data_IF_639397937449
#
_entry.id   IF_639397937449
#
_cell.length_a   1.000
_cell.length_b   1.000
_cell.length_c   1.000
_cell.angle_alpha   90.00
_cell.angle_beta   90.00
_cell.angle_gamma   90.00
#
_symmetry.space_group_name_H-M   'P 1'
#
loop_
_entity.id
_entity.type
_entity.pdbx_description
1 polymer ?
#
# COMPACT_ATOMS: atom_id res chain seq x y z
N UNK A 1 -37.42 4.09 -23.48
CA UNK A 1 -38.51 2.95 -22.36
C UNK A 1 -38.08 1.66 -23.03
N UNK A 2 -37.60 0.85 -22.41
CA UNK A 2 -36.98 -0.44 -22.25
C UNK A 2 -38.19 -0.74 -23.27
N UNK A 3 -38.22 -1.46 -24.75
CA UNK A 3 -38.88 -2.23 -25.60
C UNK A 3 -38.18 -3.65 -25.96
N UNK A 4 -38.69 -4.83 -25.32
CA UNK A 4 -38.36 -6.41 -25.92
C UNK A 4 -39.38 -7.19 -25.41
N UNK A 5 -39.11 -8.82 -25.30
CA UNK A 5 -39.97 -9.80 -24.53
C UNK A 5 -39.63 -9.60 -23.51
N UNK A 6 -38.82 -9.52 -22.47
CA UNK A 6 -38.36 -9.56 -21.91
C UNK A 6 -38.33 -8.13 -20.61
N UNK A 7 -39.42 -7.23 -21.61
CA UNK A 7 -39.35 -5.66 -21.02
C UNK A 7 -40.33 -6.16 -19.35
N UNK A 8 -40.61 -5.33 -18.20
CA UNK A 8 -41.73 -5.37 -17.43
C UNK A 8 -42.72 -4.87 -17.73
N UNK A 9 -43.99 -5.33 -17.73
CA UNK A 9 -45.36 -4.33 -18.58
C UNK A 9 -45.06 -2.92 -18.12
N UNK A 10 -45.80 -2.47 -19.07
CA UNK A 10 -45.76 -1.15 -18.99
C UNK A 10 -46.61 -0.24 -17.93
N UNK A 11 -46.12 0.03 -17.21
CA UNK A 11 -46.60 0.79 -15.87
C UNK A 11 -46.22 2.20 -16.02
N UNK A 12 -47.14 2.84 -15.35
CA UNK A 12 -47.38 4.48 -15.32
C UNK A 12 -46.17 5.44 -14.82
N UNK A 13 -45.19 4.25 -14.02
CA UNK A 13 -44.22 5.20 -13.39
C UNK A 13 -42.80 4.44 -13.19
N UNK A 14 -42.00 4.74 -13.71
CA UNK A 14 -40.99 4.03 -14.42
C UNK A 14 -40.63 3.33 -13.46
N UNK A 15 -39.58 1.80 -13.46
CA UNK A 15 -39.08 1.08 -13.10
C UNK A 15 -38.46 1.38 -12.18
N UNK A 16 -38.95 1.00 -10.91
CA UNK A 16 -37.89 1.63 -9.27
C UNK A 16 -36.82 0.68 -9.49
N UNK A 17 -35.74 0.92 -9.55
CA UNK A 17 -34.24 -0.11 -9.52
C UNK A 17 -33.52 0.17 -8.39
N UNK A 18 -33.61 -1.07 -6.93
CA UNK A 18 -32.80 -1.01 -6.30
C UNK A 18 -31.78 -1.24 -6.37
N UNK A 19 -30.56 -0.04 -6.09
CA UNK A 19 -29.73 -0.79 -6.20
C UNK A 19 -28.88 -1.19 -4.82
N UNK A 20 -28.74 -2.04 -4.64
CA UNK A 20 -27.84 -2.46 -3.17
C UNK A 20 -26.44 -2.37 -3.29
N UNK A 21 -26.08 -1.95 -1.63
CA UNK A 21 -24.81 -1.89 -1.52
C UNK A 21 -23.86 -0.72 -2.81
N UNK A 22 -24.06 0.30 -3.27
CA UNK A 22 -23.55 1.36 -3.35
C UNK A 22 -23.65 2.34 -2.53
N UNK A 23 -22.39 3.45 -2.10
CA UNK A 23 -22.35 4.30 -1.67
C UNK A 23 -23.12 5.51 -2.80
N UNK A 24 -24.23 6.23 -2.03
CA UNK A 24 -24.86 7.78 -2.31
C UNK A 24 -24.03 8.63 -3.21
N UNK A 25 -23.09 8.93 -2.70
CA UNK A 25 -22.12 9.85 -3.19
C UNK A 25 -21.34 9.57 -4.30
N UNK A 26 -20.72 7.82 -4.10
CA UNK A 26 -19.96 7.41 -4.89
C UNK A 26 -20.95 6.67 -6.68
N UNK A 27 -22.73 6.39 -6.50
CA UNK A 27 -23.42 6.41 -7.31
C UNK A 27 -23.52 7.98 -8.18
N UNK A 28 -23.47 8.49 -7.23
CA UNK A 28 -23.79 10.41 -7.75
C UNK A 28 -22.50 10.53 -9.09
N UNK A 29 -21.24 10.29 -8.46
CA UNK A 29 -20.19 10.95 -9.15
C UNK A 29 -20.35 9.77 -10.32
N UNK A 30 -20.91 8.53 -10.09
CA UNK A 30 -21.23 7.62 -11.87
C UNK A 30 -22.04 8.47 -12.55
N UNK A 31 -23.07 8.69 -11.90
CA UNK A 31 -24.09 9.81 -12.93
C UNK A 31 -23.71 10.86 -13.80
N UNK A 32 -22.78 11.41 -12.69
CA UNK A 32 -21.97 12.95 -13.20
C UNK A 32 -20.96 12.44 -14.41
N UNK A 33 -20.24 10.91 -14.44
CA UNK A 33 -19.60 10.83 -14.96
C UNK A 33 -20.40 10.26 -16.64
N UNK A 34 -21.44 9.62 -16.65
CA UNK A 34 -22.09 9.39 -17.57
C UNK A 34 -22.86 10.69 -18.15
N UNK A 35 -22.79 11.56 -17.41
CA UNK A 35 -23.79 12.83 -18.21
C UNK A 35 -22.86 13.94 -18.04
N UNK A 36 -21.27 13.35 -18.96
CA UNK A 36 -20.19 14.45 -19.28
C UNK A 36 -20.01 15.44 -18.09
N UNK A 37 -20.69 15.34 -17.00
CA UNK A 37 -20.46 16.35 -16.02
C UNK A 37 -18.69 15.92 -15.32
N UNK A 38 -18.47 17.54 -14.81
CA UNK A 38 -16.97 16.76 -13.96
C UNK A 38 -17.05 16.17 -12.57
N UNK A 39 -16.12 15.15 -12.38
CA UNK A 39 -16.52 14.64 -10.98
C UNK A 39 -14.86 15.32 -10.36
N UNK A 40 -15.36 15.67 -8.67
CA UNK A 40 -14.38 16.48 -7.79
C UNK A 40 -14.39 15.32 -7.07
N UNK A 41 -13.60 15.06 -6.38
CA UNK A 41 -13.21 14.04 -5.18
C UNK A 41 -12.95 14.85 -3.74
N UNK A 42 -14.07 14.74 -2.26
CA UNK A 42 -13.68 15.80 -1.03
C UNK A 42 -12.59 14.93 -0.57
N UNK A 43 -12.87 13.71 -0.35
CA UNK A 43 -11.88 12.90 0.44
C UNK A 43 -11.32 11.83 -0.06
N UNK A 44 -10.85 11.12 0.79
CA UNK A 44 -9.67 9.56 -0.31
C UNK A 44 -11.29 8.30 0.31
N UNK A 45 -12.43 9.02 1.40
CA UNK A 45 -13.16 7.88 1.38
C UNK A 45 -14.13 7.65 -0.04
N UNK A 46 -14.61 8.94 -0.43
CA UNK A 46 -15.21 9.65 -1.52
C UNK A 46 -14.86 8.51 -2.43
N UNK A 47 -13.61 8.52 -2.75
CA UNK A 47 -12.86 8.43 -3.95
C UNK A 47 -12.56 6.51 -3.96
N UNK A 48 -12.51 6.26 -2.85
CA UNK A 48 -12.20 4.80 -3.06
C UNK A 48 -13.82 4.30 -2.93
N UNK A 49 -14.95 4.37 -2.69
CA UNK A 49 -16.10 3.90 -2.24
C UNK A 49 -16.64 4.44 -4.06
N UNK A 50 -15.86 5.63 -4.75
CA UNK A 50 -16.48 5.55 -6.10
C UNK A 50 -15.33 4.56 -7.02
N UNK A 51 -14.21 4.01 -6.70
CA UNK A 51 -13.67 3.16 -7.23
C UNK A 51 -14.10 1.82 -7.08
N UNK A 52 -14.87 1.97 -6.18
CA UNK A 52 -15.13 0.44 -5.92
C UNK A 52 -16.86 0.72 -6.80
N UNK A 53 -17.46 1.33 -6.95
CA UNK A 53 -18.80 1.92 -7.65
C UNK A 53 -17.93 1.57 -9.15
N UNK A 54 -17.06 1.95 -9.90
CA UNK A 54 -16.42 2.36 -11.22
C UNK A 54 -15.62 0.71 -11.10
N UNK A 55 -15.34 0.25 -11.19
CA UNK A 55 -15.19 -1.58 -10.79
C UNK A 55 -16.54 -2.32 -11.03
N UNK A 56 -17.58 -2.22 -10.08
CA UNK A 56 -18.70 -2.61 -10.00
C UNK A 56 -19.63 -2.12 -11.19
N UNK A 57 -19.56 -1.21 -11.58
CA UNK A 57 -20.11 -0.92 -13.14
C UNK A 57 -19.47 -1.04 -14.36
N UNK A 58 -18.06 -1.54 -14.05
CA UNK A 58 -17.01 -1.31 -15.44
C UNK A 58 -16.93 -0.50 -16.10
N UNK A 59 -16.71 0.86 -15.68
CA UNK A 59 -16.40 1.90 -15.97
C UNK A 59 -14.87 2.72 -15.46
N UNK A 60 -14.19 1.76 -16.99
CA UNK A 60 -12.66 2.25 -16.46
C UNK A 60 -12.20 4.08 -16.65
N UNK A 61 -12.67 4.86 -17.25
CA UNK A 61 -12.10 6.01 -16.84
C UNK A 61 -12.91 6.70 -15.82
N UNK A 62 -14.07 6.57 -14.98
CA UNK A 62 -13.75 6.81 -13.49
C UNK A 62 -13.07 6.09 -12.60
N UNK A 63 -12.27 5.21 -12.82
CA UNK A 63 -11.68 4.21 -12.26
C UNK A 63 -10.15 5.52 -11.90
N UNK A 64 -9.57 5.56 -13.64
CA UNK A 64 -8.45 6.65 -13.34
C UNK A 64 -8.75 8.07 -12.90
N UNK A 65 -9.60 8.43 -13.16
CA UNK A 65 -10.37 9.53 -12.35
C UNK A 65 -10.30 9.12 -10.84
N UNK A 66 -10.54 8.44 -10.39
CA UNK A 66 -10.73 8.31 -8.75
C UNK A 66 -9.37 7.73 -8.13
N UNK A 67 -8.57 6.80 -9.24
CA UNK A 67 -7.21 6.42 -9.10
C UNK A 67 -5.99 7.37 -8.89
N UNK A 68 -6.49 8.25 -9.71
CA UNK A 68 -5.55 9.39 -10.01
C UNK A 68 -5.42 10.44 -8.82
N UNK A 69 -6.56 10.95 -8.23
CA UNK A 69 -7.10 11.36 -6.94
C UNK A 69 -6.46 10.42 -5.83
N UNK A 70 -6.19 9.18 -5.80
CA UNK A 70 -6.05 8.46 -4.34
C UNK A 70 -4.83 8.66 -4.63
N UNK A 71 -3.57 8.13 -5.45
CA UNK A 71 -2.58 8.67 -6.03
C UNK A 71 -1.77 10.16 -5.18
N UNK A 72 -2.41 10.94 -5.89
CA UNK A 72 -2.12 12.25 -5.44
C UNK A 72 -2.11 12.27 -3.43
N UNK A 73 -3.36 11.53 -2.84
CA UNK A 73 -3.60 11.81 -1.77
C UNK A 73 -2.57 10.38 -0.72
N UNK A 74 -2.34 9.96 -1.44
CA UNK A 74 -1.30 8.75 -1.16
C UNK A 74 -0.46 8.98 0.27
N UNK A 75 -0.58 9.19 1.17
CA UNK A 75 -0.13 9.69 2.49
C UNK A 75 0.23 8.51 3.58
N UNK A 76 1.11 7.95 4.64
CA UNK A 76 1.26 7.12 5.61
C UNK A 76 0.04 7.15 6.41
N UNK A 77 -0.34 8.27 6.44
CA UNK A 77 -2.26 8.54 7.20
C UNK A 77 -3.57 8.04 6.77
N UNK A 78 -3.43 8.01 5.19
CA UNK A 78 -4.47 7.93 4.48
C UNK A 78 -4.26 6.29 3.79
N UNK A 79 -2.83 5.79 3.95
CA UNK A 79 -2.72 3.95 2.95
C UNK A 79 -3.39 3.26 3.39
N UNK A 80 -3.59 2.96 4.44
CA UNK A 80 -4.52 1.77 5.10
C UNK A 80 -6.39 2.49 4.35
N UNK A 81 -6.94 3.27 4.36
CA UNK A 81 -7.83 3.05 4.03
C UNK A 81 -7.81 3.08 2.34
N UNK A 82 -6.98 3.44 1.48
CA UNK A 82 -6.17 3.69 0.33
C UNK A 82 -6.84 1.57 0.10
N UNK A 83 -5.88 0.82 0.88
CA UNK A 83 -5.02 -0.23 0.37
C UNK A 83 -6.50 -1.34 0.70
N UNK A 84 -7.76 -0.85 1.46
CA UNK A 84 -8.55 -1.92 2.25
C UNK A 84 -9.22 -2.43 0.91
N UNK A 85 -9.39 -3.64 0.83
CA UNK A 85 -10.47 -4.32 0.06
C UNK A 85 -9.69 -3.91 -1.33
N UNK A 86 -8.80 -3.34 -1.51
CA UNK A 86 -8.13 -3.16 -3.10
C UNK A 86 -7.42 -4.20 -4.06
N UNK A 87 -6.76 -5.31 -2.75
CA UNK A 87 -6.94 -6.92 -3.55
C UNK A 87 -7.42 -7.17 -4.19
N UNK A 88 -8.76 -6.86 -3.91
CA UNK A 88 -9.95 -7.61 -4.81
C UNK A 88 -10.26 -7.40 -5.78
N UNK A 89 -9.78 -6.31 -6.32
CA UNK A 89 -9.72 -5.70 -8.05
C UNK A 89 -8.07 -5.28 -8.52
N UNK A 90 -7.63 -5.96 -7.95
CA UNK A 90 -6.12 -5.85 -8.36
C UNK A 90 -6.37 -7.49 -9.15
N UNK A 91 -5.41 -7.98 -10.27
CA UNK A 91 -4.72 -8.71 -11.20
C UNK A 91 -4.57 -9.82 -10.12
N UNK A 92 -5.21 -11.04 -9.82
CA UNK A 92 -4.47 -12.33 -9.08
C UNK A 92 -3.30 -12.11 -9.66
N UNK A 93 -2.01 -12.04 -8.83
CA UNK A 93 -1.09 -12.58 -8.84
C UNK A 93 -0.70 -14.31 -9.22
N UNK A 94 -1.99 -14.74 -9.49
CA UNK A 94 -2.08 -16.26 -9.71
C UNK A 94 -1.88 -16.32 -11.30
N UNK A 95 -0.70 -16.81 -11.42
CA UNK A 95 -0.41 -16.97 -12.73
C UNK A 95 -0.99 -17.09 -14.07
N UNK A 96 -0.81 -16.39 -14.66
CA UNK A 96 -1.50 -15.85 -16.12
C UNK A 96 -1.73 -16.97 -16.73
N UNK A 97 -2.56 -17.61 -17.16
CA UNK A 97 -3.21 -18.20 -17.86
C UNK A 97 -2.59 -18.95 -18.83
N UNK A 98 -1.34 -19.95 -18.63
CA UNK A 98 -1.11 -20.95 -19.15
C UNK A 98 -1.93 -22.11 -20.27
N UNK A 99 -3.21 -21.72 -20.03
CA UNK A 99 -4.36 -22.62 -20.70
C UNK A 99 -5.37 -21.90 -21.43
N UNK A 100 -4.51 -20.91 -21.91
CA UNK A 100 -5.53 -20.49 -23.49
C UNK A 100 -4.91 -21.09 -24.67
N UNK A 101 -5.76 -22.20 -25.25
CA UNK A 101 -5.85 -23.18 -26.05
C UNK A 101 -6.30 -22.26 -27.64
N UNK A 102 -5.12 -23.00 -28.63
CA UNK A 102 -5.28 -21.69 -29.63
C UNK A 102 -6.29 -21.85 -30.60
N UNK A 103 -7.51 -22.15 -30.34
CA UNK A 103 -8.24 -22.05 -30.86
C UNK A 103 -9.47 -21.40 -30.99
N UNK A 104 -9.34 -20.85 -29.55
CA UNK A 104 -10.58 -19.78 -29.32
C UNK A 104 -11.04 -18.33 -30.12
N UNK A 105 -12.13 -18.15 -30.68
CA UNK A 105 -12.41 -17.14 -31.67
C UNK A 105 -12.20 -16.12 -31.60
N UNK A 106 -10.92 -15.25 -32.05
CA UNK A 106 -10.53 -13.87 -31.91
C UNK A 106 -11.65 -12.84 -32.33
N UNK A 107 -12.21 -12.21 -30.78
CA UNK A 107 -13.41 -11.13 -31.05
C UNK A 107 -12.66 -10.26 -31.04
N UNK A 108 -12.64 -9.12 -31.61
CA UNK A 108 -11.95 -8.12 -32.16
C UNK A 108 -11.48 -7.28 -30.57
N UNK A 109 -10.48 -6.39 -30.70
CA UNK A 109 -9.89 -6.06 -29.88
C UNK A 109 -10.56 -5.07 -29.10
N UNK A 110 -11.31 -5.47 -28.15
CA UNK A 110 -12.40 -4.38 -27.16
C UNK A 110 -11.21 -4.72 -26.29
N UNK A 111 -10.86 -3.65 -25.67
CA UNK A 111 -9.95 -3.33 -24.75
C UNK A 111 -11.25 -3.76 -22.80
N UNK A 112 -10.24 -4.76 -22.65
CA UNK A 112 -11.53 -5.59 -21.47
C UNK A 112 -11.15 -4.44 -20.12
N UNK A 113 -12.34 -3.60 -20.34
CA UNK A 113 -12.38 -2.79 -19.18
C UNK A 113 -11.99 -3.37 -17.85
N UNK A 114 -12.41 -4.30 -17.53
CA UNK A 114 -12.13 -5.06 -16.22
C UNK A 114 -10.62 -5.07 -16.02
N UNK A 115 -9.67 -5.58 -17.17
CA UNK A 115 -8.40 -5.45 -17.35
C UNK A 115 -7.81 -4.36 -16.91
N UNK A 116 -8.49 -3.27 -17.83
CA UNK A 116 -8.09 -1.58 -17.52
C UNK A 116 -7.98 -1.38 -15.74
N UNK A 117 -9.29 -1.79 -15.11
CA UNK A 117 -9.00 -1.17 -13.72
C UNK A 117 -8.66 -2.15 -13.17
N UNK A 118 -8.48 -3.23 -13.36
CA UNK A 118 -7.11 -4.09 -12.25
C UNK A 118 -6.19 -3.93 -12.48
N UNK A 119 -5.60 -3.18 -13.62
CA UNK A 119 -4.14 -2.52 -13.97
C UNK A 119 -4.02 -1.73 -12.95
N UNK A 120 -4.85 -0.83 -13.50
CA UNK A 120 -4.85 0.50 -12.36
C UNK A 120 -4.93 0.10 -10.63
N UNK A 121 -5.74 -1.18 -10.15
CA UNK A 121 -6.13 -1.18 -8.94
C UNK A 121 -5.01 -1.97 -8.71
N UNK A 122 -3.83 -2.41 -9.49
CA UNK A 122 -3.00 -3.32 -9.10
C UNK A 122 -1.29 -2.30 -8.81
N UNK A 123 -1.10 -1.22 -9.71
CA UNK A 123 -0.83 -0.08 -9.70
C UNK A 123 -0.31 1.01 -8.50
N UNK A 124 -1.99 1.00 -7.82
CA UNK A 124 -2.00 1.54 -6.90
C UNK A 124 -1.48 0.86 -5.28
N UNK A 125 -2.14 -0.70 -5.61
CA UNK A 125 -1.85 -1.83 -4.61
C UNK A 125 -0.16 -1.63 -4.27
N UNK A 126 0.23 -1.69 -5.53
CA UNK A 126 1.74 -1.45 -5.04
C UNK A 126 2.08 -0.25 -4.39
N UNK A 127 2.19 0.80 -4.78
CA UNK A 127 2.46 2.10 -4.14
C UNK A 127 1.72 2.29 -3.03
N UNK A 128 0.84 1.56 -2.48
CA UNK A 128 0.19 1.39 -0.84
C UNK A 128 1.16 0.49 -0.24
N UNK A 129 1.83 -0.55 -1.10
CA UNK A 129 2.59 -1.75 -0.18
C UNK A 129 3.68 -0.61 0.49
N UNK A 130 4.30 0.11 -0.72
CA UNK A 130 5.55 0.80 -0.94
C UNK A 130 5.87 1.91 0.39
N UNK A 131 4.27 2.55 0.59
CA UNK A 131 4.01 3.22 1.48
C UNK A 131 4.30 2.65 3.19
N UNK A 132 3.27 1.81 3.35
CA UNK A 132 3.46 0.71 4.59
C UNK A 132 4.72 0.12 4.60
N UNK A 133 5.26 -0.38 3.92
CA UNK A 133 6.57 -0.75 4.36
C UNK A 133 7.65 0.24 4.38
N UNK A 134 7.53 1.49 4.15
CA UNK A 134 8.40 2.58 4.44
C UNK A 134 8.13 3.09 5.61
N UNK A 135 7.06 2.93 6.37
CA UNK A 135 6.90 3.65 7.38
C UNK A 135 6.01 2.71 7.97
N UNK A 136 6.53 1.69 8.56
CA UNK A 136 5.44 0.70 9.44
C UNK A 136 5.48 0.97 10.56
N UNK A 137 6.06 1.84 11.18
CA UNK A 137 5.69 2.68 12.67
C UNK A 137 4.41 2.77 12.78
N UNK A 138 4.26 4.43 12.18
CA UNK A 138 3.25 4.91 11.61
C UNK A 138 2.37 4.39 11.58
N UNK A 139 2.25 3.70 10.44
CA UNK A 139 0.76 3.05 9.83
C UNK A 139 0.19 2.04 10.61
N UNK A 140 0.93 0.82 11.01
CA UNK A 140 0.83 -0.45 12.00
C UNK A 140 0.25 0.27 13.25
N UNK A 141 0.51 1.77 13.96
CA UNK A 141 -0.58 2.25 14.82
C UNK A 141 -1.87 2.73 14.85
N UNK A 142 -2.31 2.69 13.29
CA UNK A 142 -3.56 3.93 13.06
C UNK A 142 -4.46 2.59 13.23
N UNK A 143 -6.08 3.70 14.03
CA UNK A 143 -7.04 2.63 14.46
C UNK A 143 -7.72 1.61 12.97
N UNK A 144 -7.49 2.34 11.82
CA UNK A 144 -7.74 1.74 10.44
C UNK A 144 -7.44 0.31 10.59
N UNK A 145 -6.13 0.22 10.78
CA UNK A 145 -5.40 -1.09 10.65
C UNK A 145 -6.19 -2.23 11.50
N UNK A 146 -7.19 -1.85 12.67
CA UNK A 146 -8.18 -2.91 13.01
C UNK A 146 -9.63 -3.22 11.92
N UNK A 147 -9.55 -2.27 11.20
CA UNK A 147 -10.70 -2.71 10.04
C UNK A 147 -10.62 -3.74 8.82
N UNK A 148 -9.13 -3.86 8.76
CA UNK A 148 -8.33 -4.56 7.69
C UNK A 148 -8.97 -5.94 7.63
N UNK A 149 -9.38 -6.91 6.69
CA UNK A 149 -9.58 -7.92 6.57
C UNK A 149 -8.17 -8.98 7.18
N UNK A 150 -9.02 -10.26 7.71
CA UNK A 150 -7.89 -11.27 8.50
C UNK A 150 -6.63 -11.32 7.18
N UNK A 151 -7.25 -11.69 5.98
CA UNK A 151 -6.16 -12.16 4.52
C UNK A 151 -5.14 -10.79 4.71
N UNK A 152 -5.46 -9.35 4.65
CA UNK A 152 -4.81 -8.03 4.27
C UNK A 152 -3.89 -8.06 5.50
N UNK A 153 -4.66 -8.24 6.48
CA UNK A 153 -3.58 -8.38 7.70
C UNK A 153 -2.39 -9.38 7.50
N UNK A 154 -2.83 -10.61 7.17
CA UNK A 154 -1.73 -11.90 6.74
C UNK A 154 -0.90 -11.33 5.86
N UNK A 155 -1.30 -10.39 4.58
CA UNK A 155 -0.53 -10.03 3.62
C UNK A 155 0.22 -9.19 4.14
N UNK A 156 0.23 -7.98 4.59
CA UNK A 156 1.49 -6.87 5.59
C UNK A 156 2.50 -7.83 6.24
N UNK A 157 1.66 -8.69 7.30
CA UNK A 157 2.48 -9.08 8.26
C UNK A 157 3.73 -10.45 7.35
N UNK A 158 2.86 -10.96 6.49
CA UNK A 158 4.24 -11.86 5.98
C UNK A 158 5.05 -11.04 5.18
N UNK A 159 5.43 -9.81 4.64
CA UNK A 159 5.83 -8.97 3.87
C UNK A 159 7.35 -8.74 4.47
N UNK A 160 8.05 -9.42 3.44
CA UNK A 160 9.72 -8.97 3.78
C UNK A 160 10.55 -8.16 4.17
N UNK A 161 9.38 -7.68 2.89
CA UNK A 161 9.83 -5.77 2.67
C UNK A 161 9.86 -5.12 3.83
N UNK A 162 9.23 -4.59 5.21
CA UNK A 162 8.14 -4.57 6.01
C UNK A 162 9.47 -3.80 7.33
N UNK A 163 9.72 -2.69 7.07
CA UNK A 163 10.82 -1.98 7.15
C UNK A 163 10.65 -1.41 8.92
N UNK A 164 10.33 -2.42 9.55
CA UNK A 164 10.35 -2.51 11.35
C UNK A 164 11.85 -2.20 12.00
N UNK A 165 11.39 -1.33 13.03
CA UNK A 165 13.12 -1.31 13.85
C UNK A 165 13.21 -2.51 15.01
N UNK A 166 11.73 -3.03 15.34
CA UNK A 166 11.21 -4.30 16.26
C UNK A 166 10.18 -4.96 16.15
N UNK A 167 10.28 -6.31 15.77
CA UNK A 167 9.33 -7.24 15.61
C UNK A 167 8.14 -7.01 17.10
N UNK A 168 8.45 -6.21 17.70
CA UNK A 168 7.47 -5.94 18.67
C UNK A 168 6.55 -4.88 18.28
N UNK A 169 6.43 -4.05 17.52
CA UNK A 169 5.92 -2.81 16.78
C UNK A 169 4.51 -4.40 15.81
N UNK A 170 4.91 -5.12 15.08
CA UNK A 170 4.39 -5.82 14.69
C UNK A 170 3.23 -6.79 15.21
N UNK A 171 3.88 -7.47 16.44
CA UNK A 171 3.17 -8.37 17.56
C UNK A 171 2.29 -7.42 18.17
N UNK A 172 2.38 -6.21 18.46
CA UNK A 172 1.29 -5.45 19.25
C UNK A 172 0.51 -5.14 18.23
N UNK A 173 1.19 -4.78 16.84
CA UNK A 173 -0.59 -4.33 15.83
C UNK A 173 -1.48 -5.67 15.90
N UNK A 174 -0.81 -6.90 15.62
CA UNK A 174 -1.49 -8.13 15.11
C UNK A 174 -2.48 -8.58 16.65
N UNK A 175 -1.68 -8.52 17.86
CA UNK A 175 -2.68 -8.75 19.34
C UNK A 175 -3.65 -7.68 19.20
N UNK A 176 -3.82 -6.26 18.81
CA UNK A 176 -4.16 -4.85 19.32
C UNK A 176 -5.76 -5.73 18.02
N UNK A 177 -5.01 -5.81 16.73
CA UNK A 177 -6.55 -6.04 15.51
C UNK A 177 -7.16 -7.56 16.21
N UNK A 178 -6.26 -8.49 16.44
CA UNK A 178 -6.94 -10.06 17.12
C UNK A 178 -7.96 -8.74 18.16
N UNK A 179 -7.45 -8.76 19.32
CA UNK A 179 -8.70 -8.65 20.06
C UNK A 179 -10.05 -7.79 19.74
N UNK A 180 -9.47 -6.85 18.12
CA UNK A 180 -10.61 -5.92 17.86
C UNK A 180 -11.24 -6.41 17.03
N UNK A 181 -11.32 -7.84 16.30
CA UNK A 181 -11.27 -8.98 15.89
C UNK A 181 -12.80 -9.45 16.37
N UNK A 182 -11.91 -10.29 18.07
CA UNK A 182 -12.74 -10.50 18.98
C UNK A 182 -14.08 -9.74 19.24
N UNK A 183 -13.80 -8.51 19.16
CA UNK A 183 -15.05 -7.83 19.84
C UNK A 183 -15.93 -7.51 18.34
N UNK A 184 -15.57 -7.82 17.85
CA UNK A 184 -16.34 -7.87 16.40
C UNK A 184 -17.31 -8.78 16.04
N UNK A 185 -16.83 -10.01 16.44
CA UNK A 185 -17.43 -11.37 16.63
C UNK A 185 -18.09 -11.36 18.18
N UNK A 186 -18.30 -10.71 18.78
CA UNK A 186 -18.81 -10.53 20.07
C UNK A 186 -18.53 -11.86 21.39
N UNK A 187 -17.18 -12.10 20.81
CA UNK A 187 -16.43 -12.39 21.64
C UNK A 187 -15.49 -12.24 23.04
N UNK A 188 -15.44 -12.44 24.07
CA UNK A 188 -14.58 -11.61 25.21
C UNK A 188 -12.56 -11.42 24.25
N UNK A 189 -12.32 -10.98 24.43
CA UNK A 189 -10.40 -10.79 23.95
C UNK A 189 -9.74 -11.74 24.77
N UNK A 190 -10.23 -12.39 25.04
CA UNK A 190 -9.09 -13.57 25.87
C UNK A 190 -7.80 -14.37 25.45
N UNK A 191 -6.96 -14.17 25.83
CA UNK A 191 -5.84 -15.22 24.90
C UNK A 191 -5.71 -16.01 24.18
N UNK A 192 -6.54 -17.00 24.21
CA UNK A 192 -7.30 -18.52 23.19
C UNK A 192 -7.82 -17.49 22.51
N UNK A 193 -8.62 -16.91 22.72
CA UNK A 193 -9.75 -16.12 21.44
C UNK A 193 -9.03 -15.67 20.62
N UNK A 194 -8.32 -14.52 20.86
CA UNK A 194 -7.06 -14.12 19.95
C UNK A 194 -6.62 -14.63 19.52
N UNK A 195 -5.61 -15.66 20.01
CA UNK A 195 -4.92 -16.59 19.25
C UNK A 195 -6.01 -16.99 17.79
N UNK A 196 -7.20 -17.68 18.04
CA UNK A 196 -8.30 -18.13 17.68
C UNK A 196 -8.89 -17.56 16.04
N UNK A 197 -8.59 -16.69 16.09
CA UNK A 197 -9.10 -15.38 15.11
C UNK A 197 -8.15 -14.85 14.13
N UNK A 198 -6.95 -15.29 14.30
CA UNK A 198 -5.66 -14.93 13.08
C UNK A 198 -5.07 -16.89 12.97
N UNK A 199 -4.70 -17.26 11.62
CA UNK A 199 -3.57 -18.43 12.00
C UNK A 199 -2.44 -18.06 12.36
N UNK A 200 -1.91 -19.54 12.56
CA UNK A 200 -0.37 -19.70 13.52
C UNK A 200 0.44 -19.07 12.69
N UNK A 201 0.39 -19.07 10.80
CA UNK A 201 0.96 -18.44 10.18
C UNK A 201 1.35 -16.61 10.18
N UNK A 202 0.34 -16.55 10.35
CA UNK A 202 0.57 -15.16 10.69
C UNK A 202 1.01 -15.03 12.32
N UNK A 203 0.52 -15.85 13.23
CA UNK A 203 1.59 -15.09 14.06
C UNK A 203 2.77 -15.42 14.56
N UNK A 204 3.48 -16.70 13.48
CA UNK A 204 5.03 -17.20 13.25
C UNK A 204 5.83 -16.37 12.08
N UNK A 205 4.96 -15.64 11.53
CA UNK A 205 5.05 -14.12 10.56
C UNK A 205 6.23 -13.34 11.46
N UNK A 206 6.17 -13.05 12.36
CA UNK A 206 6.91 -12.11 13.83
C UNK A 206 8.07 -13.02 14.12
N UNK A 207 9.20 -12.60 13.77
CA UNK A 207 10.41 -12.77 14.12
C UNK A 207 10.72 -13.14 15.21
N UNK A 208 10.36 -13.59 16.06
CA UNK A 208 10.85 -14.00 17.82
C UNK A 208 12.17 -14.45 17.74
N UNK A 209 12.99 -14.65 16.74
CA UNK A 209 14.27 -14.71 17.21
C UNK A 209 15.30 -13.50 16.88
N UNK A 210 14.62 -12.34 16.78
CA UNK A 210 15.22 -11.29 16.67
C UNK A 210 15.34 -9.85 17.48
N UNK A 211 14.02 -11.01 18.81
CA UNK A 211 13.98 -10.00 19.87
C UNK A 211 14.82 -9.81 20.72
N UNK A 212 15.08 -9.24 21.48
CA UNK A 212 15.62 -9.10 22.90
C UNK A 212 14.50 -9.79 23.55
N UNK A 213 15.30 -10.70 24.56
CA UNK A 213 14.65 -10.78 25.64
C UNK A 213 13.72 -10.35 26.75
N UNK A 214 14.13 -9.19 26.43
CA UNK A 214 13.30 -8.14 27.53
C UNK A 214 11.91 -7.89 26.77
N UNK A 215 11.46 -7.56 25.73
CA UNK A 215 11.04 -7.29 24.40
C UNK A 215 9.94 -8.57 24.26
N UNK A 216 10.65 -9.73 23.94
CA UNK A 216 10.00 -11.00 24.16
C UNK A 216 9.04 -11.36 25.20
N UNK A 217 9.92 -11.27 26.48
CA UNK A 217 8.97 -11.61 27.71
C UNK A 217 8.25 -10.87 27.93
N UNK A 218 8.44 -9.03 27.91
CA UNK A 218 7.19 -8.22 28.29
C UNK A 218 6.32 -8.36 27.02
N UNK A 219 5.85 -8.83 25.73
CA UNK A 219 5.23 -8.68 24.89
C UNK A 219 4.87 -10.19 24.47
N UNK A 220 5.26 -10.90 23.81
CA UNK A 220 4.63 -12.53 23.13
C UNK A 220 4.56 -13.33 24.50
N UNK A 221 5.69 -13.58 25.01
CA UNK A 221 5.56 -14.19 26.52
C UNK A 221 4.29 -13.48 27.37
N UNK A 222 3.96 -12.55 28.00
CA UNK A 222 3.17 -11.87 28.87
C UNK A 222 1.86 -12.05 28.19
N UNK A 223 1.68 -12.02 26.61
CA UNK A 223 0.42 -11.93 26.14
C UNK A 223 -0.42 -13.22 26.00
N UNK A 224 -0.27 -14.19 26.81
CA UNK A 224 -0.77 -15.99 26.29
C UNK A 224 -1.59 -16.03 25.40
N UNK A 225 -0.54 -15.29 24.04
CA UNK A 225 -0.79 -15.40 22.77
C UNK A 225 -0.33 -17.00 22.50
N UNK A 226 1.18 -17.15 22.80
CA UNK A 226 2.01 -18.06 22.53
C UNK A 226 1.72 -19.13 23.50
N UNK A 227 1.79 -20.53 23.59
CA UNK A 227 1.83 -21.66 24.07
C UNK A 227 3.16 -21.56 24.79
N UNK A 228 2.97 -21.95 26.80
CA UNK A 228 4.09 -22.35 27.50
C UNK A 228 5.06 -23.22 26.67
N UNK A 229 5.08 -24.00 25.82
CA UNK A 229 5.80 -24.88 25.16
C UNK A 229 6.52 -24.27 23.64
N UNK A 230 5.58 -23.42 23.31
CA UNK A 230 6.22 -22.30 22.28
C UNK A 230 7.14 -21.10 22.68
N UNK A 231 6.78 -20.30 24.18
CA UNK A 231 7.84 -19.55 24.63
C UNK A 231 8.73 -19.93 25.13
N UNK A 232 8.74 -21.33 26.19
CA UNK A 232 10.32 -21.90 26.53
C UNK A 232 11.14 -22.62 24.84
N UNK A 233 10.34 -22.87 24.02
CA UNK A 233 11.58 -23.05 22.77
C UNK A 233 11.90 -21.89 22.17
N UNK A 234 11.61 -20.87 21.73
CA UNK A 234 11.91 -19.40 21.76
C UNK A 234 12.82 -18.55 22.81
N UNK A 235 12.84 -18.78 23.50
CA UNK A 235 13.56 -18.28 24.56
C UNK A 235 14.81 -19.35 24.53
N UNK A 236 14.75 -20.65 24.88
CA UNK A 236 15.75 -21.30 24.78
C UNK A 236 16.79 -20.83 23.44
N UNK A 237 16.82 -20.79 21.85
CA UNK A 237 17.11 -20.09 21.36
C UNK A 237 17.91 -18.74 21.33
N UNK A 238 16.93 -18.03 21.78
CA UNK A 238 17.08 -16.09 22.08
C UNK A 238 18.30 -16.21 22.92
N UNK A 239 18.06 -17.03 24.31
CA UNK A 239 19.00 -17.24 25.22
C UNK A 239 20.85 -17.76 24.69
N UNK A 240 20.35 -18.99 24.00
CA UNK A 240 21.26 -19.66 22.93
C UNK A 240 21.95 -20.85 23.96
N UNK A 241 21.19 -21.54 24.55
CA UNK A 241 21.44 -22.63 25.39
C UNK A 241 21.48 -23.75 24.47
N UNK A 242 22.67 -24.89 24.63
CA UNK A 242 23.31 -25.84 23.72
C UNK A 242 21.74 -26.38 23.59
N UNK A 243 20.73 -27.17 22.73
CA UNK A 243 20.39 -28.34 23.18
C UNK A 243 20.81 -29.34 23.67
N UNK A 244 19.98 -29.05 24.68
CA UNK A 244 20.47 -30.43 25.86
C UNK A 244 19.91 -30.98 25.62
N UNK A 245 20.48 -32.50 24.07
CA UNK A 245 19.75 -33.20 23.47
C UNK A 245 19.84 -34.63 24.52
N UNK A 246 18.74 -34.41 25.37
CA UNK A 246 18.53 -35.46 26.42
C UNK A 246 16.96 -36.23 26.17
N UNK A 247 16.63 -37.20 25.86
CA UNK A 247 15.54 -37.79 25.71
C UNK A 247 14.08 -37.54 25.29
N UNK A 248 14.43 -37.49 24.10
CA UNK A 248 13.44 -38.33 23.19
C UNK A 248 12.52 -39.33 23.93
N UNK A 249 11.66 -39.43 24.54
CA UNK A 249 10.47 -40.60 25.57
C UNK A 249 9.45 -39.85 26.39
N UNK A 250 8.97 -38.31 26.66
CA UNK A 250 7.34 -38.54 26.84
C UNK A 250 7.05 -37.84 25.47
N UNK A 251 5.82 -38.33 24.76
CA UNK A 251 5.06 -38.06 23.87
C UNK A 251 3.95 -37.25 24.71
N UNK A 252 3.75 -35.93 24.90
CA UNK A 252 2.53 -34.83 24.71
C UNK A 252 2.09 -34.52 23.48
N UNK A 253 0.68 -35.48 23.03
CA UNK A 253 -0.49 -35.19 22.58
C UNK A 253 -0.33 -33.57 22.20
N UNK A 254 0.50 -32.81 21.39
CA UNK A 254 -0.01 -31.33 21.13
C UNK A 254 1.10 -31.35 19.59
N UNK A 255 0.71 -30.14 19.04
CA UNK A 255 1.70 -29.46 17.74
C UNK A 255 2.79 -29.45 17.59
N UNK A 256 3.89 -30.42 18.42
CA UNK A 256 5.16 -29.74 18.59
C UNK A 256 5.44 -28.19 17.25
N UNK A 257 5.81 -26.99 17.66
CA UNK A 257 5.69 -26.07 16.48
C UNK A 257 6.98 -26.67 15.81
N UNK A 258 7.22 -26.93 14.70
CA UNK A 258 7.68 -27.13 13.81
C UNK A 258 9.23 -26.40 13.64
N UNK A 259 10.52 -26.45 14.15
CA UNK A 259 11.56 -25.37 14.06
C UNK A 259 11.52 -24.02 13.36
N UNK A 260 11.14 -24.81 12.03
CA UNK A 260 10.82 -24.45 10.81
C UNK A 260 10.03 -23.36 10.59
N UNK A 261 9.17 -22.63 11.41
CA UNK A 261 7.97 -21.88 11.69
C UNK A 261 8.78 -20.92 11.81
N UNK A 262 10.08 -20.62 12.68
CA UNK A 262 10.73 -19.47 13.19
C UNK A 262 11.74 -18.83 12.40
N UNK A 263 11.68 -17.75 11.96
CA UNK A 263 12.92 -17.24 11.02
C UNK A 263 13.50 -16.82 12.40
N UNK A 264 15.25 -16.70 11.41
CA UNK A 264 16.48 -16.15 12.20
C UNK A 264 17.00 -14.55 11.12
N UNK A 265 16.00 -14.63 9.89
CA UNK A 265 16.79 -13.89 8.88
C UNK A 265 15.85 -12.67 9.06
N UNK A 266 17.04 -11.10 8.98
CA UNK A 266 15.96 -10.12 9.61
C UNK A 266 15.41 -9.67 8.20
N UNK A 267 14.06 -8.27 8.43
CA UNK A 267 13.71 -8.01 7.25
C UNK A 267 14.71 -7.17 6.69
N UNK A 268 13.93 -7.49 5.15
CA UNK A 268 14.65 -7.00 3.77
C UNK A 268 14.80 -5.31 4.43
N UNK A 269 15.94 -4.86 4.87
CA UNK A 269 15.95 -3.32 5.74
C UNK A 269 15.96 -3.29 4.02
N UNK A 270 14.51 -1.84 3.27
CA UNK A 270 14.91 -1.49 2.54
C UNK A 270 15.62 -0.41 2.39
N UNK A 271 16.63 -0.78 1.52
CA UNK A 271 18.38 0.24 1.11
C UNK A 271 17.21 0.98 0.52
N UNK A 272 17.06 1.94 0.82
CA UNK A 272 16.65 3.47 -0.18
C UNK A 272 17.96 3.65 -0.97
N UNK A 273 17.40 2.82 -1.85
CA UNK A 273 18.32 3.12 -3.34
C UNK A 273 18.07 5.14 -3.20
N UNK A 274 19.03 5.71 -2.51
CA UNK A 274 19.37 6.73 -2.86
C UNK A 274 20.48 6.58 -3.72
N UNK A 275 19.68 7.16 -4.61
CA UNK A 275 20.52 7.06 -6.42
C UNK A 275 21.62 8.52 -5.45
N UNK A 276 22.24 8.37 -4.64
CA UNK A 276 23.40 9.02 -4.70
C UNK A 276 24.04 7.94 -6.36
N UNK A 277 23.86 9.20 -7.25
CA UNK A 277 24.25 9.54 -8.17
C UNK A 277 25.69 8.97 -7.73
N UNK A 278 26.58 8.57 -7.98
CA UNK A 278 27.77 8.28 -8.25
C UNK A 278 28.63 9.26 -9.67
N UNK A 279 28.42 10.57 -9.42
CA UNK A 279 28.86 11.54 -10.42
C UNK A 279 29.79 12.13 -8.86
N UNK A 280 30.95 11.70 -9.45
CA UNK A 280 32.41 12.02 -8.90
C UNK A 280 32.00 13.26 -8.03
N UNK A 281 32.23 13.48 -6.47
CA UNK A 281 32.40 14.57 -5.88
C UNK A 281 33.18 15.68 -6.42
N UNK A 282 32.72 17.15 -6.95
CA UNK A 282 33.61 17.90 -7.68
C UNK A 282 34.25 17.97 -6.35
N UNK A 283 35.55 18.11 -6.48
CA UNK A 283 37.09 18.33 -6.04
C UNK A 283 36.70 19.65 -5.35
N UNK A 284 37.34 19.99 -4.57
CA UNK A 284 37.47 21.79 -4.24
C UNK A 284 38.30 22.46 -5.77
N UNK A 285 38.78 22.09 -6.50
CA UNK A 285 39.22 22.78 -7.26
C UNK A 285 38.05 23.21 -8.20
N UNK A 286 36.99 22.33 -8.88
CA UNK A 286 36.04 22.01 -9.59
C UNK A 286 35.02 23.49 -9.01
N UNK A 287 34.70 23.78 -8.18
CA UNK A 287 33.93 24.36 -7.24
C UNK A 287 34.86 25.79 -7.53
N UNK A 288 35.95 25.73 -7.41
CA UNK A 288 36.69 27.13 -7.33
C UNK A 288 36.57 27.65 -8.83
N UNK A 289 36.74 26.82 -9.89
CA UNK A 289 36.43 26.75 -11.08
C UNK A 289 35.19 27.39 -11.63
N UNK A 290 33.84 27.13 -11.08
CA UNK A 290 32.84 27.13 -11.45
C UNK A 290 32.69 28.04 -10.74
N UNK A 291 33.03 28.46 -9.57
CA UNK A 291 32.93 29.74 -9.03
C UNK A 291 33.75 31.22 -9.91
N UNK A 292 34.82 30.72 -10.53
CA UNK A 292 35.36 31.91 -11.91
C UNK A 292 35.06 31.93 -12.95
N UNK A 293 34.63 30.72 -13.55
CA UNK A 293 33.02 31.05 -14.68
C UNK A 293 32.20 32.19 -13.80
N UNK A 294 31.11 31.70 -13.05
CA UNK A 294 29.93 32.26 -12.96
C UNK A 294 30.81 33.43 -13.37
N UNK A 295 31.42 34.15 -12.66
CA UNK A 295 32.00 35.11 -12.41
C UNK A 295 32.42 36.43 -13.75
N UNK A 296 33.02 35.32 -14.61
CA UNK A 296 32.61 35.96 -16.02
C UNK A 296 32.04 35.92 -16.85
N UNK A 297 30.83 34.78 -16.80
CA UNK A 297 29.76 34.97 -17.41
C UNK A 297 29.01 36.39 -16.35
N UNK A 298 28.71 36.22 -15.59
CA UNK A 298 28.22 37.88 -15.05
C UNK A 298 29.09 39.04 -15.27
N UNK A 299 29.92 39.27 -15.37
CA UNK A 299 30.93 40.05 -16.13
C UNK A 299 30.49 40.32 -17.65
N UNK A 300 30.87 39.46 -18.35
CA UNK A 300 30.00 39.50 -20.43
C UNK A 300 28.81 39.67 -20.06
N UNK A 301 27.91 39.04 -19.59
CA UNK A 301 26.44 39.29 -19.76
C UNK A 301 26.21 41.26 -19.13
N UNK A 302 27.30 41.31 -18.13
CA UNK A 302 26.91 43.17 -17.75
C UNK A 302 27.35 43.78 -19.09
N UNK A 303 28.46 43.51 -20.20
CA UNK A 303 28.84 43.93 -20.93
C UNK A 303 27.74 44.23 -22.11
N UNK A 304 27.43 43.20 -22.40
CA UNK A 304 26.64 42.40 -23.42
C UNK A 304 25.48 43.71 -23.19
N UNK A 305 24.65 43.66 -21.95
CA UNK A 305 23.49 44.48 -21.44
C UNK A 305 24.06 46.28 -21.52
N UNK A 306 24.88 46.30 -21.59
CA UNK A 306 25.69 48.10 -21.57
C UNK A 306 25.87 48.27 -22.97
N UNK A 307 26.01 47.57 -23.83
CA UNK A 307 26.10 47.65 -25.39
C UNK A 307 24.63 47.60 -25.62
N UNK A 308 23.95 46.89 -25.77
CA UNK A 308 22.37 47.01 -25.84
C UNK A 308 21.46 48.36 -25.04
N UNK A 309 22.05 48.89 -24.37
CA UNK A 309 21.56 50.13 -24.00
C UNK A 309 21.78 51.03 -24.94
N UNK A 310 23.42 51.21 -24.73
CA UNK A 310 24.31 52.26 -25.29
C UNK A 310 23.82 52.20 -26.96
N UNK A 311 23.52 51.18 -27.71
CA UNK A 311 22.94 51.20 -29.28
C UNK A 311 21.32 52.10 -29.38
N UNK A 312 20.81 51.21 -28.21
CA UNK A 312 18.92 52.01 -28.20
C UNK A 312 19.21 53.39 -27.60
N UNK A 313 20.18 53.90 -27.23
CA UNK A 313 20.27 55.38 -26.51
C UNK A 313 20.95 56.12 -28.08
N UNK A 314 21.60 55.63 -28.58
CA UNK A 314 22.07 56.54 -29.99
C UNK A 314 20.89 56.29 -30.97
N UNK A 315 20.17 55.05 -31.17
CA UNK A 315 18.93 55.23 -32.13
C UNK A 315 18.01 56.22 -31.82
N UNK A 316 17.93 56.11 -30.58
CA UNK A 316 16.57 57.07 -30.19
C UNK A 316 17.09 58.95 -30.09
N UNK A 317 18.63 59.10 -30.28
CA UNK A 317 19.25 60.02 -29.87
C UNK A 317 19.37 60.47 -31.56
N UNK A 318 19.82 59.77 -32.51
CA UNK A 318 19.50 59.44 -34.08
C UNK A 318 17.93 59.66 -34.96
N UNK A 319 16.85 60.03 -33.79
CA UNK A 319 15.66 60.08 -34.53
C UNK A 319 15.20 61.39 -33.91
N UNK A 320 16.17 62.44 -32.87
CA UNK A 320 15.73 63.52 -32.20
C UNK A 320 16.93 64.51 -32.90
N UNK A 321 17.37 64.41 -33.96
CA UNK A 321 18.07 65.73 -34.39
C UNK A 321 18.40 65.02 -35.72
N UNK A 322 17.09 64.62 -36.32
CA UNK A 322 17.01 64.58 -38.11
C UNK A 322 15.33 65.22 -37.79
#
# INVERSE_FOLDING_TARGET
MLTGPLAPPPTNSPPLLQLQHVDKRAFDHFLRYLHDEPVSFISVSTARATLDAAHQYLCPGLAQLAVSYLEKHLTPSSVLEIYQNLGLYANDLREADYDRSPNSPSAPPHEDDASVISTLCTNLLLKCLFVIDSNPAKVLQQEHFEELSAQEVAQIARRNTLNITSECILFSALDRWAAAECRRQGIEPLPTNRRAVLSDDVWFSVRYLLMDDKDFVGGPMASGILTNEECVLIVSKILRHPETTKNDNLRCCAPVIHPSRLSHTPRMAYKQQNENCNMLRPGKKEQRDNRKNRRRECASQGQRTCARIGNCLIQILACVFD
#
